data_IF_055285890739
#
_entry.id   IF_055285890739
#
_cell.length_a   1.000
_cell.length_b   1.000
_cell.length_c   1.000
_cell.angle_alpha   90.00
_cell.angle_beta   90.00
_cell.angle_gamma   90.00
#
_symmetry.space_group_name_H-M   'P 1'
#
loop_
_entity.id
_entity.type
_entity.pdbx_description
1 polymer ?
#
# COMPACT_ATOMS: atom_id res chain seq x y z
N UNK A 1 3.07 -2.14 21.69
CA UNK A 1 3.96 -1.14 20.61
C UNK A 1 3.08 0.13 20.60
N UNK A 2 3.84 1.11 20.05
CA UNK A 2 2.89 2.16 19.81
C UNK A 2 3.01 2.83 18.15
N UNK A 3 2.14 3.61 18.22
CA UNK A 3 1.84 4.03 16.90
C UNK A 3 2.77 3.92 15.62
N UNK A 4 4.04 4.85 16.32
CA UNK A 4 5.76 5.31 15.55
C UNK A 4 6.13 4.22 15.23
N UNK A 5 5.85 3.40 16.35
CA UNK A 5 7.01 2.14 15.41
C UNK A 5 6.12 1.10 14.59
N UNK A 6 4.96 0.80 14.76
CA UNK A 6 4.07 0.18 13.68
C UNK A 6 4.08 1.02 12.40
N UNK A 7 4.08 2.62 12.62
CA UNK A 7 4.25 2.86 11.14
C UNK A 7 5.77 2.69 10.57
N UNK A 8 7.13 3.08 11.11
CA UNK A 8 8.28 2.50 10.66
C UNK A 8 8.63 1.56 10.03
N UNK A 9 7.91 0.38 10.70
CA UNK A 9 7.98 -1.20 10.61
C UNK A 9 7.06 -1.38 8.73
N UNK A 10 5.90 -0.93 8.65
CA UNK A 10 4.99 -0.74 7.45
C UNK A 10 5.99 0.05 6.52
N UNK A 11 6.49 1.12 6.88
CA UNK A 11 6.95 1.79 5.63
C UNK A 11 8.29 1.39 5.47
N UNK A 12 8.84 0.66 6.21
CA UNK A 12 10.31 -0.12 5.66
C UNK A 12 9.98 -1.76 5.13
N UNK A 13 8.81 -1.93 5.58
CA UNK A 13 8.00 -3.13 4.17
C UNK A 13 8.23 -2.90 2.97
N UNK A 14 7.59 -1.78 2.81
CA UNK A 14 6.95 -1.13 1.50
C UNK A 14 8.21 -1.02 1.10
N UNK A 15 8.77 -0.25 1.27
CA UNK A 15 10.30 0.26 1.28
C UNK A 15 11.40 -0.77 0.76
N UNK A 16 11.24 -1.66 0.97
CA UNK A 16 12.00 -3.07 0.81
C UNK A 16 11.75 -4.03 -1.24
N UNK A 17 10.24 -3.66 -0.91
CA UNK A 17 9.59 -4.21 -2.02
C UNK A 17 9.74 -3.30 -3.13
N UNK A 18 9.44 -2.24 -3.26
CA UNK A 18 9.37 -1.11 -4.08
C UNK A 18 10.61 -0.12 -3.90
N UNK A 19 10.79 0.43 -5.33
CA UNK A 19 11.70 1.76 -5.11
C UNK A 19 10.93 2.83 -5.69
N UNK A 20 9.74 3.01 -5.89
CA UNK A 20 8.94 3.67 -6.14
C UNK A 20 9.01 4.87 -4.80
N UNK A 21 9.37 6.19 -5.14
CA UNK A 21 8.80 7.65 -4.23
C UNK A 21 8.11 8.32 -5.32
N UNK A 22 6.61 7.45 -4.93
CA UNK A 22 5.18 8.53 -5.69
C UNK A 22 5.25 9.84 -4.40
N UNK A 23 4.87 10.65 -5.64
CA UNK A 23 4.71 12.22 -5.31
C UNK A 23 2.97 12.21 -4.95
N UNK A 24 2.05 11.09 -5.43
CA UNK A 24 0.62 11.64 -5.01
C UNK A 24 0.13 10.25 -4.75
N UNK A 25 -0.54 9.88 -3.82
CA UNK A 25 -1.31 8.55 -3.08
C UNK A 25 -2.83 9.03 -3.39
N UNK A 26 -3.09 8.38 -3.64
CA UNK A 26 -4.87 7.94 -4.23
C UNK A 26 -5.51 6.53 -3.38
N UNK A 27 -6.41 6.60 -2.71
CA UNK A 27 -7.33 5.53 -1.88
C UNK A 27 -8.81 5.81 -3.34
N UNK A 28 -8.91 4.38 -3.49
CA UNK A 28 -9.97 4.19 -4.52
C UNK A 28 -11.00 3.43 -3.42
N UNK A 29 -12.10 4.41 -3.57
CA UNK A 29 -13.23 3.70 -2.69
C UNK A 29 -13.96 2.62 -3.61
N UNK A 30 -15.27 2.48 -3.18
CA UNK A 30 -15.96 0.80 -4.21
C UNK A 30 -16.68 1.71 -5.45
N UNK A 31 -16.45 0.54 -6.53
CA UNK A 31 -16.53 1.11 -7.67
C UNK A 31 -15.67 1.15 -8.69
N UNK A 32 -14.66 1.95 -8.02
CA UNK A 32 -13.43 2.82 -7.93
C UNK A 32 -12.45 2.46 -8.92
N UNK A 33 -12.21 0.71 -8.78
CA UNK A 33 -11.42 -0.64 -8.78
C UNK A 33 -10.57 -0.12 -10.31
N UNK A 34 -11.49 0.07 -11.45
CA UNK A 34 -11.03 0.22 -12.65
C UNK A 34 -9.72 1.05 -13.37
N UNK A 35 -10.32 2.56 -12.22
CA UNK A 35 -8.90 3.11 -12.22
C UNK A 35 -7.20 3.34 -12.35
N UNK A 36 -7.35 1.30 -11.40
CA UNK A 36 -6.11 0.99 -10.78
C UNK A 36 -5.89 0.20 -11.74
N UNK A 37 -6.11 0.02 -12.88
CA UNK A 37 -6.05 -1.44 -13.72
C UNK A 37 -5.51 -0.27 -15.01
N UNK A 38 -5.96 1.00 -15.12
CA UNK A 38 -5.48 1.68 -16.58
C UNK A 38 -3.57 2.49 -15.76
N UNK A 39 -3.36 2.36 -14.38
CA UNK A 39 -2.47 2.52 -14.03
C UNK A 39 -0.76 2.04 -14.28
N UNK A 40 0.15 2.35 -14.98
CA UNK A 40 1.10 1.25 -15.09
C UNK A 40 1.75 0.90 -13.84
N UNK A 41 1.46 -0.31 -13.63
CA UNK A 41 1.81 -0.89 -12.34
C UNK A 41 3.45 -1.46 -12.11
N UNK A 42 4.09 -0.44 -11.85
CA UNK A 42 5.93 -0.97 -11.63
C UNK A 42 5.93 -2.37 -10.21
N UNK A 43 4.99 -2.14 -9.48
CA UNK A 43 5.07 -2.62 -8.17
C UNK A 43 3.49 -3.10 -7.34
N UNK A 44 3.26 -4.44 -7.62
CA UNK A 44 1.72 -4.17 -6.76
C UNK A 44 2.25 -5.52 -5.10
N UNK A 45 1.75 -4.69 -4.40
CA UNK A 45 1.98 -5.17 -2.82
C UNK A 45 0.26 -5.14 -2.45
N UNK A 46 0.46 -6.91 -1.94
CA UNK A 46 -0.72 -7.26 -1.26
C UNK A 46 -1.18 -6.74 0.21
N UNK A 47 -1.85 -6.07 0.53
CA UNK A 47 -2.26 -6.05 1.95
C UNK A 47 -1.80 -7.41 3.04
N UNK A 48 -2.18 -8.32 2.77
CA UNK A 48 -1.28 -9.45 3.98
C UNK A 48 0.27 -9.61 3.73
N UNK A 49 1.03 -8.64 2.77
CA UNK A 49 2.48 -8.67 2.69
C UNK A 49 3.06 -7.22 3.79
N UNK A 50 1.97 -6.42 4.02
CA UNK A 50 2.27 -5.32 4.56
C UNK A 50 2.08 -5.24 6.32
N UNK A 51 3.08 -5.53 7.40
CA UNK A 51 2.88 -5.23 8.59
C UNK A 51 2.36 -4.29 9.14
N UNK A 52 1.01 -4.27 9.72
CA UNK A 52 -0.02 -3.91 10.44
C UNK A 52 -1.13 -3.48 9.83
N UNK A 53 -1.03 -3.69 8.29
CA UNK A 53 -2.01 -3.43 7.58
C UNK A 53 -3.57 -4.19 7.70
N UNK A 54 -4.40 -3.77 7.41
CA UNK A 54 -5.68 -3.79 7.73
C UNK A 54 -6.36 -5.22 6.61
N UNK A 55 -6.44 -6.05 7.16
CA UNK A 55 -6.97 -7.13 5.94
C UNK A 55 -8.73 -6.50 5.23
N UNK A 56 -8.35 -6.04 4.23
CA UNK A 56 -9.48 -6.07 3.25
C UNK A 56 -10.58 -7.15 3.42
N UNK A 57 -11.71 -7.50 3.76
CA UNK A 57 -12.35 -8.58 4.04
C UNK A 57 -14.01 -8.65 3.41
N UNK A 58 -14.02 -7.42 2.10
CA UNK A 58 -15.04 -6.72 1.34
C UNK A 58 -14.53 -6.72 -0.32
#
# INVERSE_FOLDING_TARGET
MDVKTQLKETVDSIRSLTKSTPAIGIILGTGLGALADEIQKETVITYDKIPHFPLSTV
#
